data_IF_314010390944
#
_entry.id   IF_314010390944
#
_cell.length_a   1.000
_cell.length_b   1.000
_cell.length_c   1.000
_cell.angle_alpha   90.00
_cell.angle_beta   90.00
_cell.angle_gamma   90.00
#
_symmetry.space_group_name_H-M   'P 1'
#
loop_
_entity.id
_entity.type
_entity.pdbx_description
1 polymer ?
2 non-polymer ?
3 non-polymer ?
4 non-polymer ?
5 non-polymer ?
6 water ?
#
# COMPACT_ATOMS: atom_id res chain seq x y z
N UNK A 12 -1.47 25.90 -1.36
CA UNK A 12 -0.60 25.57 -0.23
C UNK A 12 -1.34 24.77 0.86
N UNK A 13 -1.43 23.45 0.70
CA UNK A 13 -2.18 22.59 1.61
C UNK A 13 -1.62 22.49 3.04
N UNK A 14 -2.49 22.28 4.03
CA UNK A 14 -2.11 22.06 5.43
C UNK A 14 -1.81 20.57 5.67
N UNK A 15 -0.70 20.29 6.34
CA UNK A 15 -0.37 18.95 6.83
C UNK A 15 -1.53 18.36 7.63
N UNK A 16 -1.92 17.13 7.28
CA UNK A 16 -2.99 16.44 8.00
C UNK A 16 -2.55 15.91 9.37
N UNK A 17 -1.25 15.93 9.64
CA UNK A 17 -0.74 15.52 10.95
C UNK A 17 -0.73 16.71 11.91
N UNK A 18 -0.16 17.84 11.50
CA UNK A 18 0.18 18.93 12.42
C UNK A 18 -0.30 20.32 12.00
N UNK A 19 -0.81 20.43 10.78
CA UNK A 19 -1.28 21.72 10.28
C UNK A 19 -0.20 22.60 9.66
N UNK A 20 1.05 22.15 9.63
CA UNK A 20 2.13 22.86 8.97
C UNK A 20 1.89 23.01 7.47
N UNK A 21 2.80 23.73 6.80
CA UNK A 21 2.73 23.88 5.34
C UNK A 21 3.41 22.75 4.59
N UNK A 22 2.73 22.25 3.57
CA UNK A 22 3.26 21.14 2.78
C UNK A 22 3.83 21.72 1.49
N UNK A 23 5.10 21.47 1.25
CA UNK A 23 5.71 21.93 0.02
C UNK A 23 5.79 20.76 -0.95
N UNK A 24 5.25 20.99 -2.14
CA UNK A 24 5.25 19.93 -3.15
C UNK A 24 6.65 19.71 -3.72
N UNK A 25 6.95 18.47 -4.10
CA UNK A 25 8.20 18.16 -4.76
C UNK A 25 8.02 17.26 -5.99
N UNK A 26 6.82 16.71 -6.20
CA UNK A 26 6.57 15.80 -7.33
C UNK A 26 5.13 15.92 -7.80
N UNK A 27 4.93 16.20 -9.09
CA UNK A 27 3.57 16.32 -9.61
C UNK A 27 3.44 15.21 -10.66
N UNK A 28 2.53 14.27 -10.40
CA UNK A 28 2.33 13.12 -11.29
C UNK A 28 1.14 13.37 -12.19
N UNK A 29 0.58 14.59 -12.15
CA UNK A 29 -0.51 14.94 -13.02
C UNK A 29 -1.88 14.34 -12.71
N UNK A 30 -2.72 14.39 -13.73
CA UNK A 30 -4.09 13.90 -13.59
C UNK A 30 -4.06 12.38 -13.56
N UNK A 31 -4.74 11.83 -12.55
CA UNK A 31 -4.80 10.36 -12.41
C UNK A 31 -6.23 9.93 -12.15
N UNK A 32 -6.55 8.71 -12.59
CA UNK A 32 -7.82 8.10 -12.26
C UNK A 32 -7.82 7.40 -10.89
N UNK A 33 -8.97 6.86 -10.44
CA UNK A 33 -8.97 6.04 -9.23
C UNK A 33 -8.17 4.77 -9.57
N UNK A 34 -7.23 4.39 -8.71
CA UNK A 34 -6.33 3.30 -9.11
C UNK A 34 -6.99 1.94 -9.10
N UNK A 35 -8.03 1.76 -8.27
CA UNK A 35 -8.63 0.42 -8.16
C UNK A 35 -10.00 0.36 -8.82
N UNK A 36 -10.27 1.24 -9.78
CA UNK A 36 -11.51 1.14 -10.56
C UNK A 36 -11.21 0.46 -11.87
N UNK A 37 -11.78 -0.72 -12.09
CA UNK A 37 -11.54 -1.47 -13.32
C UNK A 37 -12.84 -1.50 -14.08
N UNK A 38 -12.88 -0.94 -15.29
CA UNK A 38 -14.15 -0.73 -15.98
C UNK A 38 -14.45 -1.84 -16.98
N UNK A 39 -15.73 -2.11 -17.18
CA UNK A 39 -16.04 -3.06 -18.26
C UNK A 39 -15.78 -2.37 -19.61
N UNK A 40 -15.37 -3.11 -20.66
CA UNK A 40 -15.00 -2.39 -21.90
C UNK A 40 -16.11 -1.54 -22.50
N UNK A 41 -17.37 -1.88 -22.27
CA UNK A 41 -18.51 -1.13 -22.80
C UNK A 41 -18.85 0.14 -22.01
N UNK A 42 -18.24 0.32 -20.84
CA UNK A 42 -18.58 1.49 -20.02
C UNK A 42 -18.17 2.79 -20.69
N UNK A 43 -18.90 3.84 -20.35
CA UNK A 43 -18.51 5.18 -20.76
C UNK A 43 -17.06 5.42 -20.40
N UNK A 44 -16.32 6.03 -21.32
CA UNK A 44 -14.98 6.51 -21.04
C UNK A 44 -15.05 7.80 -20.23
N UNK A 45 -15.69 7.71 -19.06
CA UNK A 45 -15.76 8.85 -18.16
C UNK A 45 -15.04 8.21 -16.99
N UNK A 46 -14.17 8.98 -16.35
CA UNK A 46 -13.65 8.56 -15.06
C UNK A 46 -13.41 9.73 -14.12
N UNK A 47 -13.55 9.47 -12.82
CA UNK A 47 -13.14 10.47 -11.84
C UNK A 47 -11.64 10.63 -11.96
N UNK A 48 -11.15 11.87 -11.94
CA UNK A 48 -9.68 12.06 -11.94
C UNK A 48 -9.40 13.16 -10.94
N UNK A 49 -8.15 13.24 -10.53
CA UNK A 49 -7.76 14.16 -9.45
C UNK A 49 -6.30 14.45 -9.77
N UNK A 50 -5.74 15.44 -9.09
CA UNK A 50 -4.35 15.75 -9.35
C UNK A 50 -3.46 15.03 -8.33
N UNK A 51 -2.56 14.14 -8.76
CA UNK A 51 -1.70 13.40 -7.84
C UNK A 51 -0.38 14.17 -7.73
N UNK A 52 -0.10 14.69 -6.54
CA UNK A 52 1.16 15.39 -6.29
C UNK A 52 1.50 15.14 -4.83
N UNK A 53 2.78 15.24 -4.50
CA UNK A 53 3.28 14.86 -3.18
C UNK A 53 4.15 15.99 -2.66
N UNK A 54 4.10 16.18 -1.36
CA UNK A 54 4.89 17.25 -0.76
C UNK A 54 5.25 16.79 0.63
N UNK A 55 5.84 17.70 1.39
CA UNK A 55 6.46 17.35 2.65
C UNK A 55 6.11 18.49 3.58
N UNK A 56 5.64 18.09 4.76
CA UNK A 56 5.31 19.18 5.67
C UNK A 56 6.58 19.82 6.21
N UNK A 57 6.55 21.14 6.33
CA UNK A 57 7.69 21.90 6.82
C UNK A 57 7.95 21.73 8.31
N UNK A 58 6.97 21.24 9.04
CA UNK A 58 7.10 21.20 10.49
C UNK A 58 7.31 19.82 11.07
N UNK A 59 6.61 18.81 10.56
CA UNK A 59 6.78 17.48 11.11
C UNK A 59 7.46 16.50 10.14
N UNK A 60 7.77 16.96 8.93
CA UNK A 60 8.42 16.17 7.89
C UNK A 60 7.58 15.06 7.26
N UNK A 61 6.29 15.03 7.59
CA UNK A 61 5.39 14.04 6.99
C UNK A 61 5.29 14.28 5.48
N UNK A 62 5.64 13.28 4.67
CA UNK A 62 5.45 13.30 3.21
C UNK A 62 4.05 12.78 2.90
N UNK A 63 3.25 13.52 2.11
CA UNK A 63 1.84 13.25 1.90
C UNK A 63 1.35 13.86 0.59
N UNK A 64 0.25 13.33 0.06
CA UNK A 64 -0.35 13.88 -1.14
C UNK A 64 -0.94 15.28 -0.86
N UNK A 65 -1.09 16.04 -1.93
CA UNK A 65 -1.73 17.37 -1.76
C UNK A 65 -3.21 17.44 -2.15
N UNK A 66 -3.76 16.38 -2.74
CA UNK A 66 -5.21 16.37 -2.93
C UNK A 66 -5.69 15.03 -2.37
N UNK A 67 -6.64 15.05 -1.44
CA UNK A 67 -7.34 13.85 -0.97
C UNK A 67 -8.44 13.39 -1.91
N UNK A 68 -8.46 12.10 -2.21
CA UNK A 68 -9.64 11.50 -2.83
C UNK A 68 -10.60 11.11 -1.71
N UNK A 69 -11.90 11.40 -1.88
CA UNK A 69 -12.83 11.04 -0.80
C UNK A 69 -12.86 9.53 -0.51
N UNK A 70 -12.90 9.12 0.77
CA UNK A 70 -12.70 7.71 1.06
C UNK A 70 -13.72 6.80 0.38
N UNK A 71 -14.96 7.29 0.24
CA UNK A 71 -16.00 6.41 -0.29
C UNK A 71 -15.83 6.24 -1.78
N UNK A 72 -14.97 7.01 -2.44
CA UNK A 72 -14.81 6.76 -3.86
C UNK A 72 -13.79 5.63 -3.99
N UNK A 73 -12.90 5.41 -3.02
CA UNK A 73 -11.92 4.36 -3.17
C UNK A 73 -12.29 2.99 -2.56
N UNK A 74 -13.00 3.05 -1.44
CA UNK A 74 -13.26 1.92 -0.56
C UNK A 74 -14.78 1.81 -0.43
N UNK A 75 -15.32 0.70 -0.90
CA UNK A 75 -16.75 0.47 -1.00
C UNK A 75 -16.96 -0.97 -1.44
N UNK A 76 -18.17 -1.27 -1.90
CA UNK A 76 -18.73 -2.61 -2.01
C UNK A 76 -17.89 -3.42 -3.00
N UNK A 77 -17.40 -2.79 -4.07
CA UNK A 77 -16.70 -3.52 -5.12
C UNK A 77 -15.19 -3.27 -5.11
N UNK A 78 -14.67 -2.81 -3.97
CA UNK A 78 -13.21 -2.71 -3.96
C UNK A 78 -12.60 -4.05 -4.32
N UNK A 79 -11.63 -4.02 -5.25
CA UNK A 79 -11.25 -5.29 -5.86
C UNK A 79 -10.02 -5.96 -5.31
N UNK A 80 -9.29 -5.36 -4.37
CA UNK A 80 -8.00 -6.03 -4.07
C UNK A 80 -8.22 -7.13 -3.05
N UNK A 81 -7.71 -8.33 -3.33
CA UNK A 81 -7.91 -9.42 -2.38
C UNK A 81 -6.54 -9.79 -1.83
N UNK A 82 -6.30 -9.51 -0.54
CA UNK A 82 -4.94 -9.65 0.01
C UNK A 82 -4.48 -11.11 -0.13
N UNK A 83 -5.44 -12.03 0.00
CA UNK A 83 -4.97 -13.43 0.05
C UNK A 83 -4.49 -14.02 -1.27
N UNK A 84 -4.48 -13.22 -2.34
CA UNK A 84 -3.99 -13.68 -3.63
C UNK A 84 -2.48 -13.87 -3.71
N UNK A 85 -1.72 -13.67 -2.64
CA UNK A 85 -0.28 -13.86 -2.65
C UNK A 85 0.06 -14.81 -1.51
N UNK A 86 0.77 -15.85 -1.90
CA UNK A 86 1.28 -16.84 -0.93
C UNK A 86 2.32 -16.24 0.01
N UNK A 87 3.25 -15.46 -0.55
CA UNK A 87 4.17 -14.74 0.34
C UNK A 87 3.39 -13.90 1.38
N UNK A 88 2.34 -13.18 0.98
CA UNK A 88 1.70 -12.32 1.96
C UNK A 88 0.90 -13.16 2.95
N UNK A 89 0.28 -14.26 2.49
CA UNK A 89 -0.45 -15.10 3.44
C UNK A 89 0.53 -15.59 4.51
N UNK A 90 1.72 -15.98 4.10
CA UNK A 90 2.70 -16.47 5.09
C UNK A 90 3.16 -15.34 6.02
N UNK A 91 3.37 -14.18 5.42
CA UNK A 91 3.86 -12.99 6.11
C UNK A 91 2.83 -12.70 7.21
N UNK A 92 1.53 -12.66 6.92
CA UNK A 92 0.56 -12.27 7.93
C UNK A 92 0.30 -13.34 8.99
N UNK A 93 0.36 -14.60 8.58
CA UNK A 93 0.24 -15.70 9.54
C UNK A 93 1.35 -15.63 10.58
N UNK A 94 2.58 -15.42 10.13
CA UNK A 94 3.68 -15.25 11.06
C UNK A 94 3.57 -14.07 12.00
N UNK A 95 3.12 -12.93 11.47
CA UNK A 95 2.84 -11.79 12.37
C UNK A 95 1.78 -12.14 13.43
N UNK A 96 0.72 -12.84 13.03
CA UNK A 96 -0.35 -13.14 13.96
C UNK A 96 0.22 -14.08 15.03
N UNK A 97 1.06 -15.03 14.63
CA UNK A 97 1.66 -15.94 15.59
C UNK A 97 2.55 -15.18 16.56
N UNK A 98 3.34 -14.25 16.03
CA UNK A 98 4.14 -13.41 16.89
C UNK A 98 3.26 -12.67 17.89
N UNK A 99 2.13 -12.09 17.48
CA UNK A 99 1.32 -11.40 18.46
C UNK A 99 0.73 -12.40 19.46
N UNK A 100 0.32 -13.58 19.03
CA UNK A 100 -0.32 -14.54 19.94
C UNK A 100 0.73 -14.98 20.97
N UNK A 101 2.00 -14.93 20.63
CA UNK A 101 3.01 -15.33 21.62
C UNK A 101 3.47 -14.22 22.55
N UNK A 102 3.12 -12.96 22.27
CA UNK A 102 3.75 -11.86 22.98
C UNK A 102 2.61 -11.01 23.55
N UNK A 103 1.94 -10.22 22.71
CA UNK A 103 1.04 -9.19 23.23
C UNK A 103 -0.34 -9.74 23.62
N UNK A 104 -0.68 -10.93 23.12
CA UNK A 104 -2.02 -11.51 23.25
C UNK A 104 -2.05 -12.72 24.21
N UNK A 105 -1.11 -12.71 25.15
CA UNK A 105 -1.02 -13.77 26.16
C UNK A 105 -1.96 -13.36 27.28
N UNK A 106 -2.18 -14.21 28.29
CA UNK A 106 -2.99 -13.66 29.38
C UNK A 106 -4.48 -13.80 29.10
N UNK A 107 -5.31 -13.35 30.05
CA UNK A 107 -6.70 -13.78 29.94
C UNK A 107 -7.47 -12.89 28.96
N UNK A 108 -8.29 -13.52 28.14
CA UNK A 108 -9.25 -12.81 27.29
C UNK A 108 -8.59 -11.70 26.47
N UNK A 109 -7.54 -12.02 25.71
CA UNK A 109 -6.92 -10.93 24.96
C UNK A 109 -7.85 -10.49 23.81
N UNK A 110 -7.68 -9.24 23.37
CA UNK A 110 -8.46 -8.68 22.26
C UNK A 110 -7.58 -7.97 21.23
N UNK A 111 -7.70 -8.35 19.95
CA UNK A 111 -6.98 -7.67 18.87
C UNK A 111 -7.98 -7.13 17.85
N UNK A 112 -7.72 -5.89 17.44
CA UNK A 112 -8.55 -5.25 16.42
C UNK A 112 -7.65 -4.99 15.21
N UNK A 113 -8.12 -5.37 14.02
CA UNK A 113 -7.36 -5.03 12.83
C UNK A 113 -8.14 -3.98 12.01
N UNK A 114 -7.38 -2.96 11.61
CA UNK A 114 -7.86 -1.91 10.71
C UNK A 114 -7.47 -2.33 9.31
N UNK A 115 -8.46 -2.58 8.46
CA UNK A 115 -8.25 -2.87 7.05
C UNK A 115 -8.02 -4.36 6.86
N UNK A 116 -8.83 -5.21 7.51
CA UNK A 116 -8.56 -6.66 7.50
C UNK A 116 -8.78 -7.30 6.14
N UNK A 117 -9.40 -6.62 5.18
CA UNK A 117 -9.63 -7.15 3.83
C UNK A 117 -10.32 -8.51 3.92
N UNK A 118 -9.77 -9.50 3.23
CA UNK A 118 -10.39 -10.81 3.10
C UNK A 118 -10.05 -11.73 4.28
N UNK A 119 -9.44 -11.16 5.31
CA UNK A 119 -9.10 -11.86 6.55
C UNK A 119 -7.76 -12.55 6.61
N UNK A 120 -6.88 -12.15 5.69
CA UNK A 120 -5.53 -12.70 5.58
C UNK A 120 -4.74 -12.81 6.90
N UNK A 121 -4.83 -11.79 7.75
CA UNK A 121 -4.21 -11.87 9.07
C UNK A 121 -5.13 -12.50 10.10
N UNK A 122 -6.38 -12.05 10.17
CA UNK A 122 -7.24 -12.40 11.31
C UNK A 122 -7.71 -13.85 11.29
N UNK A 123 -7.68 -14.51 10.13
CA UNK A 123 -7.89 -15.96 10.11
C UNK A 123 -7.04 -16.69 11.17
N UNK A 124 -5.73 -16.42 11.30
CA UNK A 124 -4.91 -17.08 12.32
C UNK A 124 -5.34 -16.74 13.73
N UNK A 125 -5.81 -15.52 13.97
CA UNK A 125 -6.26 -15.14 15.29
C UNK A 125 -7.54 -15.93 15.58
N UNK A 126 -8.44 -16.04 14.61
CA UNK A 126 -9.73 -16.68 14.84
C UNK A 126 -9.44 -18.17 15.09
N UNK A 127 -8.51 -18.76 14.35
CA UNK A 127 -8.15 -20.17 14.52
C UNK A 127 -7.50 -20.40 15.88
N UNK A 128 -6.94 -19.37 16.49
CA UNK A 128 -6.43 -19.50 17.86
C UNK A 128 -7.48 -19.27 18.95
N UNK A 129 -8.71 -18.98 18.53
CA UNK A 129 -9.76 -18.73 19.52
C UNK A 129 -9.73 -17.41 20.26
N UNK A 130 -8.99 -16.42 19.76
CA UNK A 130 -8.70 -15.16 20.44
C UNK A 130 -9.78 -14.19 19.96
N UNK A 131 -10.35 -13.44 20.89
CA UNK A 131 -11.40 -12.48 20.53
C UNK A 131 -10.80 -11.36 19.67
N UNK A 132 -11.56 -10.93 18.65
CA UNK A 132 -10.96 -10.05 17.65
C UNK A 132 -12.06 -9.30 16.93
N UNK A 133 -11.68 -8.24 16.22
CA UNK A 133 -12.65 -7.55 15.36
C UNK A 133 -11.81 -6.95 14.24
N UNK A 134 -12.19 -7.26 13.00
CA UNK A 134 -11.71 -6.54 11.83
C UNK A 134 -12.60 -5.38 11.39
N UNK A 135 -12.00 -4.23 11.07
CA UNK A 135 -12.70 -3.12 10.41
C UNK A 135 -12.36 -3.22 8.94
N UNK A 136 -13.42 -3.27 8.13
CA UNK A 136 -13.20 -3.43 6.69
C UNK A 136 -14.39 -2.76 5.99
N UNK A 137 -14.19 -1.50 5.59
CA UNK A 137 -15.30 -0.73 5.01
C UNK A 137 -15.67 -1.17 3.61
N UNK A 138 -14.87 -2.03 2.99
CA UNK A 138 -15.12 -2.53 1.65
C UNK A 138 -15.88 -3.85 1.81
N UNK A 139 -17.17 -3.79 1.55
CA UNK A 139 -18.04 -4.87 2.00
C UNK A 139 -17.83 -6.19 1.27
N UNK A 140 -17.45 -6.20 0.00
CA UNK A 140 -17.23 -7.48 -0.66
C UNK A 140 -16.06 -8.25 -0.06
N UNK A 141 -14.93 -7.60 0.16
CA UNK A 141 -13.88 -8.37 0.84
C UNK A 141 -14.19 -8.64 2.32
N UNK A 142 -14.92 -7.74 2.99
CA UNK A 142 -15.39 -7.99 4.35
C UNK A 142 -16.15 -9.31 4.36
N UNK A 143 -17.01 -9.55 3.38
CA UNK A 143 -17.79 -10.80 3.39
C UNK A 143 -16.85 -12.01 3.20
N UNK A 144 -15.79 -11.86 2.42
CA UNK A 144 -14.86 -12.98 2.26
C UNK A 144 -14.23 -13.36 3.62
N UNK A 145 -13.90 -12.36 4.42
CA UNK A 145 -13.32 -12.61 5.75
C UNK A 145 -14.39 -13.27 6.63
N UNK A 146 -15.61 -12.75 6.59
CA UNK A 146 -16.66 -13.32 7.45
C UNK A 146 -16.92 -14.79 7.11
N UNK A 147 -16.78 -15.14 5.83
CA UNK A 147 -16.93 -16.53 5.41
C UNK A 147 -15.96 -17.45 6.13
N UNK A 148 -14.80 -16.94 6.56
CA UNK A 148 -13.79 -17.73 7.25
C UNK A 148 -14.09 -17.75 8.75
N UNK A 149 -15.21 -17.18 9.19
CA UNK A 149 -15.51 -17.15 10.62
C UNK A 149 -14.92 -15.98 11.39
N UNK A 150 -14.41 -14.98 10.68
CA UNK A 150 -13.81 -13.82 11.33
C UNK A 150 -14.90 -12.79 11.61
N UNK A 151 -14.83 -12.16 12.76
CA UNK A 151 -15.78 -11.12 13.13
C UNK A 151 -15.30 -9.82 12.47
N UNK A 152 -16.14 -9.23 11.63
CA UNK A 152 -15.79 -8.02 10.88
C UNK A 152 -16.93 -7.00 10.97
N UNK A 153 -16.60 -5.73 11.20
CA UNK A 153 -17.50 -4.59 11.04
C UNK A 153 -17.20 -3.90 9.71
N UNK A 154 -18.21 -3.69 8.88
CA UNK A 154 -18.00 -3.09 7.55
C UNK A 154 -18.15 -1.59 7.80
N UNK A 155 -17.08 -1.00 8.31
CA UNK A 155 -17.08 0.42 8.67
C UNK A 155 -15.63 0.88 8.56
N UNK A 156 -15.45 2.16 8.37
CA UNK A 156 -14.12 2.74 8.56
C UNK A 156 -13.78 2.85 10.04
N UNK A 157 -12.55 2.50 10.38
CA UNK A 157 -12.03 2.86 11.69
C UNK A 157 -11.78 4.36 11.71
N UNK A 158 -12.36 5.03 12.70
CA UNK A 158 -12.13 6.45 13.00
C UNK A 158 -12.54 6.62 14.46
N UNK A 159 -12.38 7.83 15.00
CA UNK A 159 -12.62 8.02 16.44
C UNK A 159 -14.00 7.47 16.80
N UNK A 160 -15.06 7.77 16.06
CA UNK A 160 -16.39 7.41 16.56
C UNK A 160 -16.65 5.91 16.55
N UNK A 161 -16.15 5.21 15.53
CA UNK A 161 -16.38 3.77 15.46
C UNK A 161 -15.45 3.11 16.46
N UNK A 162 -14.22 3.61 16.67
CA UNK A 162 -13.41 3.11 17.78
C UNK A 162 -14.10 3.27 19.15
N UNK A 163 -14.74 4.42 19.38
CA UNK A 163 -15.41 4.62 20.66
C UNK A 163 -16.53 3.58 20.81
N UNK A 164 -17.20 3.28 19.70
CA UNK A 164 -18.33 2.39 19.81
C UNK A 164 -17.81 0.99 20.17
N UNK A 165 -16.72 0.58 19.54
CA UNK A 165 -16.14 -0.71 19.85
C UNK A 165 -15.64 -0.73 21.30
N UNK A 166 -15.00 0.33 21.79
CA UNK A 166 -14.52 0.30 23.17
C UNK A 166 -15.72 0.17 24.10
N UNK A 167 -16.82 0.82 23.76
CA UNK A 167 -18.01 0.76 24.63
C UNK A 167 -18.56 -0.66 24.83
N UNK A 168 -18.66 -1.41 23.74
CA UNK A 168 -19.27 -2.73 23.75
C UNK A 168 -18.25 -3.86 23.93
N UNK A 169 -17.00 -3.63 23.57
CA UNK A 169 -16.07 -4.76 23.62
C UNK A 169 -14.93 -4.59 24.61
N UNK A 170 -14.76 -3.43 25.20
CA UNK A 170 -13.63 -3.24 26.12
C UNK A 170 -12.39 -2.89 25.32
N UNK A 171 -11.29 -2.64 26.03
CA UNK A 171 -10.02 -2.25 25.43
C UNK A 171 -9.36 -3.34 24.60
N UNK A 172 -8.63 -2.93 23.56
CA UNK A 172 -7.87 -3.91 22.76
C UNK A 172 -6.42 -3.93 23.21
N UNK A 173 -5.85 -5.13 23.30
CA UNK A 173 -4.44 -5.29 23.62
C UNK A 173 -3.56 -4.91 22.45
N UNK A 174 -4.12 -5.14 21.25
CA UNK A 174 -3.33 -4.81 20.05
C UNK A 174 -4.30 -4.18 19.05
N UNK A 175 -3.91 -3.07 18.44
CA UNK A 175 -4.58 -2.56 17.24
C UNK A 175 -3.54 -2.68 16.14
N UNK A 176 -3.94 -3.33 15.05
CA UNK A 176 -2.97 -3.58 13.98
C UNK A 176 -3.54 -3.05 12.67
N UNK A 177 -2.67 -2.50 11.84
CA UNK A 177 -3.06 -2.04 10.50
C UNK A 177 -1.89 -2.28 9.54
N UNK A 178 -2.13 -3.09 8.50
CA UNK A 178 -1.13 -3.24 7.44
C UNK A 178 -1.59 -2.62 6.12
N UNK A 179 -0.75 -1.78 5.51
CA UNK A 179 -1.08 -1.19 4.18
C UNK A 179 -2.44 -0.51 4.29
N UNK A 180 -2.71 0.10 5.43
CA UNK A 180 -3.98 0.80 5.60
C UNK A 180 -3.84 2.18 6.27
N UNK A 181 -3.00 2.31 7.30
CA UNK A 181 -2.78 3.61 7.94
C UNK A 181 -2.38 4.69 6.94
N UNK A 182 -1.46 4.35 6.04
CA UNK A 182 -1.02 5.34 5.06
C UNK A 182 -2.10 5.73 4.05
N UNK A 183 -3.23 5.02 4.05
CA UNK A 183 -4.30 5.31 3.10
C UNK A 183 -5.25 6.35 3.70
N UNK A 184 -5.07 6.72 4.96
CA UNK A 184 -6.09 7.45 5.70
C UNK A 184 -5.62 8.87 6.00
N UNK A 185 -6.15 9.86 5.26
CA UNK A 185 -5.70 11.23 5.56
C UNK A 185 -6.12 11.75 6.91
N UNK A 186 -7.24 11.21 7.39
CA UNK A 186 -7.81 11.52 8.72
C UNK A 186 -7.15 10.74 9.85
N UNK A 187 -5.82 10.69 9.73
CA UNK A 187 -4.99 10.01 10.71
C UNK A 187 -5.13 10.49 12.14
N UNK A 188 -5.39 11.77 12.34
CA UNK A 188 -5.61 12.26 13.70
C UNK A 188 -6.85 11.61 14.31
N UNK A 189 -7.94 11.52 13.57
CA UNK A 189 -9.16 10.81 14.02
C UNK A 189 -8.82 9.34 14.32
N UNK A 190 -8.02 8.68 13.49
CA UNK A 190 -7.66 7.29 13.78
C UNK A 190 -6.88 7.20 15.09
N UNK A 191 -5.96 8.14 15.30
CA UNK A 191 -5.15 8.15 16.51
C UNK A 191 -5.99 8.42 17.75
N UNK A 192 -7.03 9.25 17.60
CA UNK A 192 -7.94 9.47 18.71
C UNK A 192 -8.76 8.21 18.99
N UNK A 193 -9.17 7.48 17.96
CA UNK A 193 -9.83 6.19 18.04
C UNK A 193 -8.88 5.20 18.73
N UNK A 194 -7.60 5.18 18.35
CA UNK A 194 -6.65 4.31 19.02
C UNK A 194 -6.53 4.69 20.50
N UNK A 195 -6.43 5.97 20.82
CA UNK A 195 -6.40 6.39 22.22
C UNK A 195 -7.63 5.94 23.00
N UNK A 196 -8.81 5.99 22.38
CA UNK A 196 -10.02 5.55 23.07
C UNK A 196 -10.06 4.03 23.30
N UNK A 197 -9.46 3.28 22.38
CA UNK A 197 -9.72 1.84 22.32
C UNK A 197 -8.58 0.99 22.89
N UNK A 198 -7.35 1.49 22.78
CA UNK A 198 -6.22 0.63 23.12
C UNK A 198 -6.07 0.52 24.65
N UNK A 199 -5.72 -0.66 25.13
CA UNK A 199 -5.46 -0.84 26.56
C UNK A 199 -4.30 0.09 26.94
N UNK A 200 -4.23 0.46 28.23
CA UNK A 200 -3.14 1.34 28.63
C UNK A 200 -1.74 0.78 28.33
N UNK A 201 -1.56 -0.55 28.40
CA UNK A 201 -0.29 -1.24 28.12
C UNK A 201 -0.35 -1.93 26.76
N UNK A 202 -1.21 -1.46 25.86
CA UNK A 202 -1.31 -2.06 24.54
C UNK A 202 -0.42 -1.40 23.52
N UNK A 203 -0.50 -1.90 22.28
CA UNK A 203 0.35 -1.32 21.23
C UNK A 203 -0.47 -1.18 19.96
N UNK A 204 -0.18 -0.13 19.20
CA UNK A 204 -0.80 0.10 17.88
C UNK A 204 0.38 -0.12 16.93
N UNK A 205 0.25 -1.12 16.06
CA UNK A 205 1.37 -1.57 15.23
C UNK A 205 0.85 -1.37 13.82
N UNK A 206 1.63 -0.72 12.97
CA UNK A 206 1.22 -0.60 11.56
C UNK A 206 2.39 -0.77 10.61
N UNK A 207 2.16 -1.36 9.43
CA UNK A 207 3.27 -1.41 8.52
C UNK A 207 2.75 -0.89 7.17
N UNK A 208 3.63 -0.14 6.52
CA UNK A 208 3.26 0.60 5.30
C UNK A 208 4.54 0.85 4.50
N UNK A 209 4.36 1.17 3.21
CA UNK A 209 5.50 1.44 2.35
C UNK A 209 6.39 2.52 2.94
N UNK A 210 7.68 2.21 2.90
CA UNK A 210 8.65 3.08 3.57
C UNK A 210 9.30 4.09 2.66
N UNK A 211 9.29 5.37 3.08
CA UNK A 211 9.88 6.44 2.28
C UNK A 211 11.31 6.15 1.89
N UNK A 212 12.03 5.55 2.81
CA UNK A 212 13.44 5.33 2.41
C UNK A 212 13.62 4.33 1.28
N UNK A 213 12.77 3.31 1.24
CA UNK A 213 12.84 2.38 0.11
C UNK A 213 12.33 3.05 -1.17
N UNK A 214 11.29 3.88 -1.07
CA UNK A 214 10.75 4.57 -2.24
C UNK A 214 11.84 5.47 -2.86
N UNK A 215 12.55 6.20 -2.02
CA UNK A 215 13.59 7.08 -2.55
C UNK A 215 14.77 6.29 -3.12
N UNK A 216 15.14 5.22 -2.43
CA UNK A 216 16.27 4.42 -2.91
C UNK A 216 15.96 3.68 -4.20
N UNK A 217 14.73 3.24 -4.38
CA UNK A 217 14.40 2.44 -5.56
C UNK A 217 13.65 3.27 -6.61
N UNK A 218 13.42 4.55 -6.36
CA UNK A 218 12.64 5.37 -7.29
C UNK A 218 11.31 4.72 -7.61
N UNK A 219 10.72 4.11 -6.59
CA UNK A 219 9.47 3.37 -6.80
C UNK A 219 8.24 4.28 -6.66
N UNK A 220 8.11 5.12 -7.68
CA UNK A 220 7.09 6.16 -7.68
C UNK A 220 5.68 5.56 -7.85
N UNK A 221 5.60 4.33 -8.35
CA UNK A 221 4.28 3.71 -8.49
C UNK A 221 3.68 3.38 -7.12
N UNK A 222 4.45 3.54 -6.05
CA UNK A 222 3.93 3.43 -4.68
C UNK A 222 3.13 4.70 -4.34
N UNK A 223 3.11 5.69 -5.24
CA UNK A 223 2.31 6.91 -4.99
C UNK A 223 1.10 6.88 -5.89
N UNK A 224 -0.10 6.88 -5.31
CA UNK A 224 -1.34 6.81 -6.06
C UNK A 224 -2.42 7.13 -5.01
N UNK A 225 -3.68 7.21 -5.44
CA UNK A 225 -4.76 7.79 -4.64
C UNK A 225 -4.85 7.21 -3.21
N UNK A 226 -4.72 5.89 -3.12
CA UNK A 226 -4.86 5.19 -1.83
C UNK A 226 -3.67 5.35 -0.88
N UNK A 227 -2.57 5.88 -1.40
CA UNK A 227 -1.39 6.04 -0.55
C UNK A 227 -1.16 7.52 -0.26
N UNK A 228 -1.88 7.98 0.77
CA UNK A 228 -1.88 9.38 1.14
C UNK A 228 -0.57 9.79 1.80
N UNK A 229 -0.04 8.92 2.65
CA UNK A 229 1.19 9.17 3.42
C UNK A 229 2.33 8.28 2.94
N UNK A 230 3.53 8.83 2.87
CA UNK A 230 4.70 7.96 2.73
C UNK A 230 5.53 8.04 4.00
N UNK A 231 5.24 7.14 4.94
CA UNK A 231 5.82 7.29 6.27
C UNK A 231 7.32 7.04 6.31
N UNK A 232 7.96 7.75 7.24
CA UNK A 232 9.35 7.47 7.64
C UNK A 232 9.38 7.32 9.18
N UNK A 233 10.51 6.87 9.72
CA UNK A 233 10.63 6.77 11.18
C UNK A 233 10.57 8.20 11.73
N UNK A 234 11.20 9.14 11.02
CA UNK A 234 11.18 10.54 11.48
C UNK A 234 9.78 11.11 11.58
N UNK A 235 8.96 10.98 10.55
CA UNK A 235 7.60 11.55 10.58
C UNK A 235 6.68 10.79 11.54
N UNK A 236 6.81 9.46 11.57
CA UNK A 236 5.97 8.64 12.46
C UNK A 236 6.29 9.00 13.93
N UNK A 237 7.56 9.21 14.24
CA UNK A 237 7.95 9.52 15.61
C UNK A 237 7.28 10.83 16.00
N UNK A 238 7.32 11.82 15.10
CA UNK A 238 6.68 13.11 15.34
C UNK A 238 5.18 13.02 15.43
N UNK A 239 4.60 12.24 14.53
CA UNK A 239 3.16 12.02 14.58
C UNK A 239 2.70 11.35 15.87
N UNK A 240 3.40 10.30 16.29
CA UNK A 240 3.14 9.68 17.58
C UNK A 240 3.20 10.73 18.70
N UNK A 241 4.36 11.35 18.81
CA UNK A 241 4.55 12.28 19.91
C UNK A 241 3.45 13.32 19.98
N UNK A 242 3.00 13.85 18.84
CA UNK A 242 2.04 14.95 18.83
C UNK A 242 0.65 14.47 19.23
N UNK A 243 0.44 13.17 19.14
CA UNK A 243 -0.89 12.64 19.42
C UNK A 243 -0.93 11.88 20.73
N UNK A 244 0.11 11.97 21.56
CA UNK A 244 0.19 11.25 22.83
C UNK A 244 0.79 9.85 22.89
N UNK A 245 1.38 9.38 21.79
CA UNK A 245 2.03 8.09 21.77
C UNK A 245 3.53 8.24 21.57
N UNK A 246 4.19 7.11 21.42
CA UNK A 246 5.64 7.15 21.30
C UNK A 246 5.99 5.96 20.41
N UNK A 247 6.90 6.23 19.48
CA UNK A 247 7.41 5.19 18.61
C UNK A 247 8.41 4.36 19.42
N UNK A 248 8.02 3.11 19.69
CA UNK A 248 8.87 2.27 20.54
C UNK A 248 9.54 1.09 19.84
N UNK A 249 9.19 0.78 18.59
CA UNK A 249 9.96 -0.19 17.85
C UNK A 249 9.77 0.07 16.35
N UNK A 250 10.73 -0.40 15.57
CA UNK A 250 10.60 -0.30 14.10
C UNK A 250 11.23 -1.59 13.60
N UNK A 251 10.66 -2.10 12.52
CA UNK A 251 11.23 -3.28 11.87
C UNK A 251 11.12 -3.11 10.36
N UNK A 252 12.23 -3.32 9.66
CA UNK A 252 12.05 -3.25 8.20
C UNK A 252 11.52 -4.55 7.62
N UNK A 253 10.73 -4.47 6.55
CA UNK A 253 10.07 -5.64 5.98
C UNK A 253 10.29 -5.59 4.46
N UNK A 254 10.50 -6.73 3.78
CA UNK A 254 10.73 -6.66 2.34
C UNK A 254 9.46 -6.57 1.49
N UNK A 255 8.32 -6.86 2.08
CA UNK A 255 7.06 -6.96 1.36
C UNK A 255 6.72 -5.59 0.76
N UNK A 256 5.95 -5.67 -0.31
CA UNK A 256 5.42 -4.48 -0.99
C UNK A 256 6.47 -3.42 -1.35
N UNK A 257 7.65 -3.91 -1.68
CA UNK A 257 8.71 -3.06 -2.23
C UNK A 257 9.57 -2.43 -1.16
N UNK A 258 9.29 -2.81 0.08
CA UNK A 258 10.01 -2.24 1.23
C UNK A 258 9.10 -1.43 2.14
N UNK A 259 8.97 -1.94 3.36
CA UNK A 259 8.13 -1.32 4.40
C UNK A 259 8.87 -1.19 5.72
N UNK A 260 8.29 -0.38 6.60
CA UNK A 260 8.65 -0.49 8.02
C UNK A 260 7.35 -0.80 8.77
N UNK A 261 7.51 -1.66 9.77
CA UNK A 261 6.47 -1.87 10.78
C UNK A 261 6.88 -1.05 12.00
N UNK A 262 5.95 -0.18 12.33
CA UNK A 262 6.07 0.81 13.42
C UNK A 262 5.22 0.32 14.57
N UNK A 263 5.80 0.33 15.78
CA UNK A 263 5.06 0.00 17.00
C UNK A 263 4.95 1.23 17.87
N UNK A 264 3.72 1.67 18.12
CA UNK A 264 3.44 2.81 19.00
C UNK A 264 2.84 2.34 20.33
N UNK A 265 3.26 2.96 21.43
CA UNK A 265 2.70 2.70 22.76
C UNK A 265 2.33 4.05 23.34
N UNK A 266 1.52 4.04 24.40
CA UNK A 266 1.32 5.29 25.12
C UNK A 266 2.63 5.87 25.64
N UNK A 267 2.74 7.19 25.64
CA UNK A 267 4.06 7.77 25.90
C UNK A 267 4.66 7.34 27.24
N UNK A 268 5.92 6.93 27.20
CA UNK A 268 6.66 6.51 28.39
C UNK A 268 6.26 5.19 29.03
N UNK A 269 5.26 4.52 28.47
CA UNK A 269 4.91 3.20 28.96
C UNK A 269 5.94 2.12 28.60
N UNK A 270 6.65 2.30 27.49
CA UNK A 270 7.69 1.32 27.16
C UNK A 270 8.90 2.11 26.70
N UNK A 271 10.10 1.56 26.85
CA UNK A 271 11.32 2.24 26.44
C UNK A 271 11.56 1.86 24.98
N UNK A 272 11.81 2.84 24.10
CA UNK A 272 12.06 2.53 22.70
C UNK A 272 13.20 1.55 22.49
N UNK A 273 13.06 0.60 21.56
CA UNK A 273 14.20 -0.23 21.20
C UNK A 273 15.34 0.57 20.59
N UNK A 274 16.56 0.03 20.65
CA UNK A 274 17.68 0.71 19.99
C UNK A 274 17.35 0.89 18.52
N UNK A 275 16.48 0.03 18.00
CA UNK A 275 16.23 0.08 16.56
C UNK A 275 15.64 1.43 16.16
N UNK A 276 14.82 2.05 17.01
CA UNK A 276 14.16 3.31 16.67
C UNK A 276 15.24 4.38 16.50
N UNK A 277 16.06 4.56 17.54
CA UNK A 277 17.15 5.51 17.35
C UNK A 277 18.07 5.24 16.16
N UNK A 278 18.33 3.98 15.86
CA UNK A 278 19.30 3.67 14.78
C UNK A 278 18.70 4.02 13.44
N UNK A 279 17.44 3.68 13.24
CA UNK A 279 16.80 4.09 11.98
C UNK A 279 16.63 5.61 11.86
N UNK A 280 16.27 6.32 12.92
CA UNK A 280 16.24 7.78 12.89
C UNK A 280 17.60 8.39 12.50
N UNK A 281 18.68 7.84 13.03
CA UNK A 281 20.02 8.39 12.78
C UNK A 281 20.41 8.11 11.34
N UNK A 282 20.00 6.96 10.81
CA UNK A 282 20.32 6.67 9.41
C UNK A 282 19.51 7.55 8.47
N UNK A 283 18.25 7.83 8.78
CA UNK A 283 17.47 8.78 8.00
C UNK A 283 18.05 10.19 8.05
N UNK A 284 18.50 10.63 9.21
CA UNK A 284 19.14 11.94 9.36
C UNK A 284 20.48 11.91 8.60
N UNK A 285 21.29 10.87 8.76
CA UNK A 285 22.58 10.76 8.07
C UNK A 285 22.36 10.88 6.55
N UNK A 286 21.38 10.16 6.02
CA UNK A 286 21.17 10.05 4.59
C UNK A 286 20.30 11.19 4.04
N UNK A 287 19.88 12.11 4.91
CA UNK A 287 19.10 13.29 4.51
C UNK A 287 17.82 12.88 3.80
N UNK A 288 17.24 11.76 4.26
CA UNK A 288 16.08 11.17 3.60
C UNK A 288 14.94 12.16 3.34
N UNK A 289 14.58 12.96 4.33
CA UNK A 289 13.40 13.80 4.18
C UNK A 289 13.70 15.28 3.87
N UNK A 290 14.95 15.60 3.57
CA UNK A 290 15.32 16.94 3.14
C UNK A 290 14.71 17.16 1.76
N UNK A 291 14.23 18.38 1.57
CA UNK A 291 13.51 18.68 0.33
C UNK A 291 14.43 18.45 -0.88
N UNK A 292 15.73 18.67 -0.73
CA UNK A 292 16.61 18.43 -1.88
C UNK A 292 16.69 16.96 -2.28
N UNK A 293 16.65 16.07 -1.29
CA UNK A 293 16.73 14.63 -1.56
C UNK A 293 15.44 14.26 -2.28
N UNK A 294 14.33 14.79 -1.78
CA UNK A 294 12.99 14.46 -2.32
C UNK A 294 12.82 14.99 -3.76
N UNK A 295 13.38 16.17 -4.02
CA UNK A 295 13.42 16.65 -5.42
C UNK A 295 14.36 15.84 -6.30
N UNK A 296 15.46 15.32 -5.76
CA UNK A 296 16.33 14.44 -6.53
C UNK A 296 15.55 13.18 -6.94
N UNK A 297 14.81 12.63 -5.99
CA UNK A 297 13.91 11.51 -6.34
C UNK A 297 12.94 11.88 -7.46
N UNK A 298 12.27 13.03 -7.33
CA UNK A 298 11.39 13.51 -8.38
C UNK A 298 12.06 13.57 -9.75
N UNK A 299 13.30 14.09 -9.79
CA UNK A 299 14.08 14.02 -11.02
C UNK A 299 14.34 12.60 -11.53
N UNK A 300 14.62 11.65 -10.64
CA UNK A 300 14.77 10.25 -11.01
C UNK A 300 13.49 9.62 -11.54
N UNK A 301 12.36 10.08 -11.01
CA UNK A 301 11.08 9.57 -11.51
C UNK A 301 10.89 9.93 -12.98
N UNK A 302 11.12 11.19 -13.32
CA UNK A 302 11.05 11.59 -14.73
C UNK A 302 12.06 10.79 -15.55
N UNK A 303 13.27 10.54 -15.07
CA UNK A 303 14.20 9.74 -15.90
C UNK A 303 13.68 8.33 -16.15
N UNK A 304 13.07 7.71 -15.12
CA UNK A 304 12.47 6.37 -15.32
C UNK A 304 11.33 6.46 -16.33
N UNK A 305 10.41 7.42 -16.23
CA UNK A 305 9.40 7.64 -17.28
C UNK A 305 9.98 7.67 -18.69
N UNK A 306 11.03 8.47 -18.80
CA UNK A 306 11.51 8.71 -20.17
C UNK A 306 12.17 7.46 -20.73
N UNK A 307 12.92 6.74 -19.89
CA UNK A 307 13.56 5.51 -20.38
C UNK A 307 12.52 4.43 -20.59
N UNK A 308 11.48 4.39 -19.75
CA UNK A 308 10.52 3.29 -19.92
C UNK A 308 9.75 3.46 -21.23
N UNK A 309 9.28 4.68 -21.47
CA UNK A 309 8.57 4.91 -22.74
C UNK A 309 9.48 4.78 -23.94
N UNK A 310 10.74 5.21 -23.87
CA UNK A 310 11.66 4.98 -24.98
C UNK A 310 11.76 3.49 -25.27
N UNK A 311 11.91 2.68 -24.22
CA UNK A 311 12.03 1.23 -24.42
C UNK A 311 10.78 0.62 -25.05
N UNK A 312 9.63 0.96 -24.50
CA UNK A 312 8.36 0.41 -24.99
C UNK A 312 8.17 0.82 -26.47
N UNK A 313 8.49 2.05 -26.83
CA UNK A 313 8.35 2.44 -28.24
C UNK A 313 9.37 1.74 -29.15
N UNK A 314 10.59 1.52 -28.69
CA UNK A 314 11.59 0.78 -29.48
C UNK A 314 11.17 -0.67 -29.66
N UNK A 315 10.61 -1.26 -28.60
CA UNK A 315 10.13 -2.64 -28.74
C UNK A 315 9.08 -2.76 -29.84
N UNK A 316 8.13 -1.83 -29.80
CA UNK A 316 7.10 -1.78 -30.84
C UNK A 316 7.73 -1.60 -32.23
N UNK A 317 8.70 -0.72 -32.38
CA UNK A 317 9.31 -0.45 -33.70
C UNK A 317 10.04 -1.73 -34.16
N UNK A 318 10.46 -2.54 -33.19
CA UNK A 318 11.20 -3.75 -33.53
C UNK A 318 10.32 -4.99 -33.67
N UNK A 319 9.01 -4.81 -33.63
CA UNK A 319 8.02 -5.86 -33.84
C UNK A 319 7.94 -6.87 -32.68
N UNK A 320 8.32 -6.40 -31.49
CA UNK A 320 8.25 -7.28 -30.34
C UNK A 320 6.95 -7.07 -29.58
N UNK A 321 6.34 -8.15 -29.10
CA UNK A 321 5.07 -8.01 -28.39
C UNK A 321 5.35 -7.80 -26.91
N UNK A 322 4.47 -7.02 -26.27
CA UNK A 322 4.68 -6.64 -24.88
C UNK A 322 3.33 -6.71 -24.18
N UNK A 323 3.33 -7.34 -23.00
CA UNK A 323 2.14 -7.36 -22.15
C UNK A 323 2.55 -6.85 -20.77
N UNK A 324 1.53 -6.76 -19.92
CA UNK A 324 1.89 -6.49 -18.53
C UNK A 324 1.50 -7.62 -17.59
N UNK A 325 2.15 -7.68 -16.42
CA UNK A 325 1.86 -8.75 -15.47
C UNK A 325 1.56 -8.14 -14.10
N UNK A 326 0.30 -8.24 -13.69
CA UNK A 326 -0.22 -7.82 -12.39
C UNK A 326 -0.97 -6.50 -12.62
N UNK A 327 -2.30 -6.52 -12.42
CA UNK A 327 -3.09 -5.29 -12.59
C UNK A 327 -3.11 -4.62 -11.21
N UNK A 328 -1.92 -4.23 -10.75
CA UNK A 328 -1.73 -3.49 -9.49
C UNK A 328 -2.43 -2.14 -9.50
N UNK A 329 -2.92 -1.72 -8.34
CA UNK A 329 -3.28 -0.32 -8.13
C UNK A 329 -2.12 0.62 -8.51
N UNK A 330 -0.89 0.26 -8.12
CA UNK A 330 0.35 0.96 -8.48
C UNK A 330 0.48 1.28 -9.96
N UNK A 331 0.12 0.32 -10.80
CA UNK A 331 0.35 0.50 -12.22
C UNK A 331 -0.49 1.64 -12.79
N UNK A 332 -1.60 2.02 -12.13
CA UNK A 332 -2.33 3.21 -12.62
C UNK A 332 -1.41 4.44 -12.69
N UNK A 333 -0.49 4.57 -11.73
CA UNK A 333 0.40 5.72 -11.77
C UNK A 333 1.37 5.61 -12.92
N UNK A 334 1.89 4.40 -13.09
CA UNK A 334 2.78 4.19 -14.23
C UNK A 334 2.14 4.48 -15.59
N UNK A 335 1.01 3.83 -15.85
CA UNK A 335 0.51 3.94 -17.23
C UNK A 335 0.00 5.39 -17.45
N UNK A 336 -0.59 6.05 -16.46
CA UNK A 336 -1.13 7.37 -16.70
C UNK A 336 -0.04 8.45 -16.68
N UNK A 337 0.93 8.36 -15.77
CA UNK A 337 2.01 9.37 -15.81
C UNK A 337 2.84 9.16 -17.08
N UNK A 338 3.00 7.92 -17.54
CA UNK A 338 3.98 7.72 -18.61
C UNK A 338 3.23 7.73 -19.94
N UNK A 339 1.91 7.60 -19.92
CA UNK A 339 1.15 7.56 -21.18
C UNK A 339 1.29 6.23 -21.92
N UNK A 340 1.19 5.15 -21.17
CA UNK A 340 1.30 3.78 -21.69
C UNK A 340 -0.09 3.16 -21.81
N UNK A 341 -0.51 2.86 -23.04
CA UNK A 341 -1.83 2.29 -23.23
C UNK A 341 -1.72 0.99 -24.00
N UNK A 342 -2.86 0.45 -24.48
CA UNK A 342 -2.90 -0.83 -25.18
C UNK A 342 -2.08 -0.86 -26.49
N UNK A 343 -1.76 0.31 -27.03
CA UNK A 343 -0.90 0.31 -28.21
C UNK A 343 0.54 -0.08 -27.92
N UNK A 344 0.94 -0.04 -26.65
CA UNK A 344 2.32 -0.42 -26.27
C UNK A 344 2.42 -1.67 -25.39
N UNK A 345 1.34 -1.95 -24.68
CA UNK A 345 1.27 -3.05 -23.70
C UNK A 345 -0.15 -3.58 -23.92
N UNK A 346 -0.26 -4.70 -24.62
CA UNK A 346 -1.56 -5.10 -25.14
C UNK A 346 -2.61 -5.58 -24.14
N UNK A 347 -2.13 -6.26 -23.10
CA UNK A 347 -3.00 -6.83 -22.08
C UNK A 347 -2.24 -6.80 -20.77
N UNK A 348 -2.98 -6.87 -19.67
CA UNK A 348 -2.33 -7.13 -18.38
C UNK A 348 -2.94 -8.40 -17.76
N UNK A 349 -2.08 -9.31 -17.30
CA UNK A 349 -2.46 -10.63 -16.77
C UNK A 349 -2.59 -10.54 -15.25
N UNK A 350 -3.69 -11.05 -14.68
CA UNK A 350 -3.92 -10.92 -13.25
C UNK A 350 -4.79 -12.05 -12.68
N UNK A 351 -4.54 -12.48 -11.45
CA UNK A 351 -5.30 -13.58 -10.90
C UNK A 351 -6.61 -13.20 -10.22
N UNK A 352 -6.95 -11.91 -10.18
CA UNK A 352 -8.11 -11.46 -9.43
C UNK A 352 -9.35 -11.47 -10.34
N UNK A 353 -10.29 -12.37 -10.02
CA UNK A 353 -11.46 -12.42 -10.92
C UNK A 353 -12.16 -11.09 -11.13
N UNK A 354 -12.31 -10.28 -10.08
CA UNK A 354 -13.02 -9.04 -10.33
C UNK A 354 -12.32 -7.93 -11.12
N UNK A 355 -11.05 -8.17 -11.45
CA UNK A 355 -10.29 -7.32 -12.36
C UNK A 355 -10.26 -7.87 -13.78
N UNK A 356 -10.53 -9.17 -13.94
CA UNK A 356 -10.43 -9.79 -15.27
C UNK A 356 -11.58 -9.40 -16.20
N UNK A 357 -11.34 -9.35 -17.50
CA UNK A 357 -12.38 -8.93 -18.46
C UNK A 357 -12.84 -7.50 -18.20
N UNK A 358 -11.87 -6.72 -17.72
CA UNK A 358 -12.11 -5.29 -17.44
C UNK A 358 -10.91 -4.53 -18.02
N UNK A 359 -10.98 -3.21 -17.96
CA UNK A 359 -9.91 -2.38 -18.51
C UNK A 359 -9.23 -1.66 -17.34
N UNK A 360 -7.90 -1.55 -17.40
CA UNK A 360 -7.21 -0.76 -16.37
C UNK A 360 -7.61 0.71 -16.35
N UNK A 361 -7.57 1.35 -15.15
CA UNK A 361 -7.99 2.75 -15.05
C UNK A 361 -7.10 3.73 -15.81
N UNK A 362 -7.81 4.63 -16.49
CA UNK A 362 -7.11 5.67 -17.20
C UNK A 362 -6.59 5.24 -18.55
N UNK A 363 -5.73 4.24 -18.57
CA UNK A 363 -5.08 3.81 -19.81
C UNK A 363 -5.90 2.76 -20.55
N UNK A 364 -6.76 2.06 -19.84
CA UNK A 364 -7.77 1.15 -20.44
C UNK A 364 -7.12 -0.04 -21.15
N UNK A 365 -6.03 -0.57 -20.59
CA UNK A 365 -5.45 -1.84 -21.04
C UNK A 365 -6.34 -3.01 -20.62
N UNK A 366 -6.66 -3.93 -21.53
CA UNK A 366 -7.46 -5.06 -21.08
C UNK A 366 -6.73 -5.99 -20.10
N UNK A 367 -7.47 -6.40 -19.09
CA UNK A 367 -6.94 -7.33 -18.07
C UNK A 367 -7.52 -8.71 -18.39
N UNK A 368 -6.63 -9.68 -18.39
CA UNK A 368 -7.02 -11.06 -18.71
C UNK A 368 -6.54 -11.96 -17.56
N UNK A 369 -7.11 -13.17 -17.35
CA UNK A 369 -6.70 -14.07 -16.25
C UNK A 369 -5.25 -14.45 -16.46
N UNK A 370 -4.52 -14.62 -15.36
CA UNK A 370 -3.12 -15.04 -15.53
C UNK A 370 -3.03 -16.42 -16.18
N UNK A 371 -4.07 -17.23 -16.08
CA UNK A 371 -4.03 -18.50 -16.78
C UNK A 371 -3.94 -18.34 -18.29
N UNK A 372 -4.29 -17.16 -18.80
CA UNK A 372 -4.13 -16.81 -20.21
C UNK A 372 -2.72 -16.48 -20.66
N UNK A 373 -1.83 -16.35 -19.69
CA UNK A 373 -0.42 -16.08 -20.01
C UNK A 373 0.22 -17.45 -20.16
N UNK A 374 0.40 -17.87 -21.42
CA UNK A 374 0.78 -19.26 -21.68
C UNK A 374 1.28 -19.37 -23.11
N UNK A 375 1.88 -20.50 -23.46
CA UNK A 375 2.33 -20.67 -24.84
C UNK A 375 1.20 -20.53 -25.84
N UNK A 376 1.36 -19.71 -26.90
CA UNK A 376 2.57 -18.95 -27.26
C UNK A 376 2.66 -17.67 -26.43
N UNK A 377 3.83 -17.52 -25.80
CA UNK A 377 4.03 -16.32 -24.98
C UNK A 377 4.39 -15.06 -25.77
N UNK A 378 4.12 -13.89 -25.16
CA UNK A 378 4.64 -12.66 -25.75
C UNK A 378 6.14 -12.61 -25.57
N UNK A 379 6.77 -11.68 -26.29
CA UNK A 379 8.19 -11.44 -26.14
C UNK A 379 8.60 -10.88 -24.79
N UNK A 380 7.79 -9.95 -24.28
CA UNK A 380 8.15 -9.22 -23.06
C UNK A 380 6.94 -9.10 -22.15
N UNK A 381 7.20 -9.19 -20.84
CA UNK A 381 6.15 -8.88 -19.89
C UNK A 381 6.64 -7.78 -18.97
N UNK A 382 5.96 -6.63 -18.99
CA UNK A 382 6.26 -5.51 -18.10
C UNK A 382 5.73 -5.85 -16.71
N UNK A 383 6.64 -5.91 -15.76
CA UNK A 383 6.21 -6.46 -14.47
C UNK A 383 5.74 -5.38 -13.52
N UNK A 384 4.42 -5.15 -13.52
CA UNK A 384 3.79 -4.17 -12.65
C UNK A 384 3.83 -4.74 -11.22
N UNK A 385 3.60 -6.04 -11.06
CA UNK A 385 3.67 -6.64 -9.70
C UNK A 385 5.11 -7.00 -9.30
N UNK A 386 5.98 -5.98 -9.37
CA UNK A 386 7.40 -6.19 -9.19
C UNK A 386 7.72 -6.50 -7.72
N UNK A 387 6.84 -6.07 -6.82
CA UNK A 387 7.00 -6.50 -5.43
C UNK A 387 6.72 -7.97 -5.17
N UNK A 388 6.09 -8.64 -6.14
CA UNK A 388 5.81 -10.06 -6.13
C UNK A 388 6.71 -10.81 -7.10
N UNK A 389 7.86 -10.25 -7.48
CA UNK A 389 8.71 -10.85 -8.54
C UNK A 389 9.01 -12.32 -8.26
N UNK A 390 9.42 -12.63 -7.04
CA UNK A 390 9.90 -13.97 -6.75
C UNK A 390 8.74 -14.95 -6.89
N UNK A 391 7.60 -14.62 -6.27
CA UNK A 391 6.42 -15.49 -6.32
C UNK A 391 5.93 -15.69 -7.75
N UNK A 392 5.81 -14.59 -8.49
CA UNK A 392 5.33 -14.66 -9.86
C UNK A 392 6.29 -15.45 -10.76
N UNK A 393 7.57 -15.11 -10.69
CA UNK A 393 8.49 -15.71 -11.65
C UNK A 393 8.64 -17.21 -11.37
N UNK A 394 8.52 -17.60 -10.11
CA UNK A 394 8.50 -19.01 -9.76
C UNK A 394 7.36 -19.75 -10.45
N UNK A 395 6.20 -19.11 -10.54
CA UNK A 395 5.05 -19.72 -11.20
C UNK A 395 5.11 -19.64 -12.71
N UNK A 396 6.01 -18.83 -13.26
CA UNK A 396 6.09 -18.56 -14.69
C UNK A 396 7.49 -18.84 -15.22
N UNK A 397 8.07 -19.93 -14.74
CA UNK A 397 9.35 -20.35 -15.30
C UNK A 397 9.24 -20.75 -16.76
N UNK A 398 8.12 -21.34 -17.14
CA UNK A 398 8.00 -21.71 -18.55
C UNK A 398 8.08 -20.55 -19.55
N UNK A 399 7.45 -19.42 -19.23
CA UNK A 399 7.63 -18.18 -19.97
C UNK A 399 9.10 -17.81 -20.16
N UNK A 400 9.87 -17.76 -19.07
CA UNK A 400 11.27 -17.37 -19.21
C UNK A 400 12.13 -18.39 -19.95
N UNK A 401 11.83 -19.66 -19.72
CA UNK A 401 12.52 -20.74 -20.41
C UNK A 401 12.28 -20.64 -21.92
N UNK A 402 11.04 -20.35 -22.33
CA UNK A 402 10.72 -20.12 -23.74
C UNK A 402 11.42 -18.94 -24.40
N UNK A 403 12.09 -18.10 -23.61
CA UNK A 403 12.78 -16.91 -24.09
C UNK A 403 12.06 -15.61 -23.77
N UNK A 404 10.88 -15.71 -23.16
CA UNK A 404 10.17 -14.51 -22.73
C UNK A 404 10.96 -13.78 -21.67
N UNK A 405 10.88 -12.45 -21.73
CA UNK A 405 11.66 -11.64 -20.80
C UNK A 405 10.83 -10.64 -20.02
N UNK A 406 11.27 -10.35 -18.79
CA UNK A 406 10.56 -9.41 -17.92
C UNK A 406 11.11 -8.03 -18.13
N UNK A 407 10.25 -7.02 -18.21
CA UNK A 407 10.66 -5.63 -18.18
C UNK A 407 10.38 -5.12 -16.78
N UNK A 408 11.41 -4.60 -16.11
CA UNK A 408 11.20 -4.01 -14.79
C UNK A 408 11.54 -2.54 -14.89
N UNK A 409 10.91 -1.72 -14.06
CA UNK A 409 11.23 -0.30 -13.97
C UNK A 409 11.66 0.18 -12.58
N UNK A 410 11.83 -0.78 -11.67
CA UNK A 410 12.34 -0.59 -10.31
C UNK A 410 13.54 -1.52 -10.14
N UNK A 411 14.68 -0.98 -9.67
CA UNK A 411 14.92 0.42 -9.31
C UNK A 411 15.34 1.30 -10.52
N UNK A 412 15.44 0.68 -11.69
CA UNK A 412 15.82 1.28 -13.00
C UNK A 412 15.12 0.45 -14.06
N UNK A 413 15.02 0.99 -15.28
CA UNK A 413 14.47 0.19 -16.38
C UNK A 413 15.51 -0.83 -16.80
N UNK A 414 15.15 -2.10 -16.75
CA UNK A 414 16.06 -3.13 -17.25
C UNK A 414 15.23 -4.35 -17.65
N UNK A 415 15.82 -5.26 -18.41
CA UNK A 415 15.16 -6.46 -18.91
C UNK A 415 15.96 -7.65 -18.41
N UNK A 416 15.23 -8.65 -17.93
CA UNK A 416 15.95 -9.87 -17.62
C UNK A 416 15.07 -11.09 -17.72
#
# INVERSE_FOLDING_TARGET
GHMSHLADVSPPTACRVCGGGVQEFLDLGRQPLSDRFRKPDELDDEFTYRLAVGRCDSCEMVQLTEEVPRDLMFHEVYPYHSSGSSVMREHFAMLARDFLATELTGPDPFIVEIGCNDGIMLRTIQEAGVRHLGFEPSSGVAAKAREKGIRVRTDFFEKATADDVRRTEGPANVIYAANTLCHIPYVQSVLEGVDALLAPDGVFVFEDPYLGDIVAKTSFDQIYDEHFFLFSATSVQGMAQRCGFELVDVQRLPVHGGEVRYTLARQGSRTPSAAVAQLLAAEREQELSDMATLRAFAGNVVKIRDELTALLHRLRAEGRSVVGYGATAKSATVTNFCGIGPDLVHSVYDTTPDKQNRLTPGAHIPVRPASAFSDPYPDYALLFAWNHAEEIMAKEQEFHQAGGRWILYVPEVHIR
#
